data_IF_032293057692
#
_entry.id   IF_032293057692
#
_cell.length_a   1.000
_cell.length_b   1.000
_cell.length_c   1.000
_cell.angle_alpha   90.00
_cell.angle_beta   90.00
_cell.angle_gamma   90.00
#
_symmetry.space_group_name_H-M   'P 1'
#
loop_
_entity.id
_entity.type
_entity.pdbx_description
1 polymer ?
#
# COMPACT_ATOMS: atom_id res chain seq x y z
N UNK A 1 -71.23 2.45 52.67
CA UNK A 1 -72.15 1.80 51.62
C UNK A 1 -70.85 1.52 50.17
N UNK A 2 -70.66 0.37 49.98
CA UNK A 2 -70.00 -0.07 48.87
C UNK A 2 -68.53 0.67 48.54
N UNK A 3 -67.93 0.14 48.31
CA UNK A 3 -66.42 0.08 47.15
C UNK A 3 -66.90 0.17 45.88
N UNK A 4 -66.26 0.64 45.17
CA UNK A 4 -65.16 -0.20 43.95
C UNK A 4 -63.30 0.17 43.82
N UNK A 5 -62.65 -0.80 43.73
CA UNK A 5 -62.30 -2.18 42.90
C UNK A 5 -61.08 -1.32 42.20
N UNK A 6 -59.80 -1.54 42.40
CA UNK A 6 -58.70 -1.67 41.48
C UNK A 6 -58.54 -1.73 40.18
N UNK A 7 -57.47 -0.94 39.70
CA UNK A 7 -56.34 -1.37 38.74
C UNK A 7 -56.50 -1.54 37.47
N UNK A 8 -55.67 -1.39 36.56
CA UNK A 8 -54.32 -1.07 36.37
C UNK A 8 -53.44 0.31 35.77
N UNK A 9 -52.01 0.71 36.31
CA UNK A 9 -50.89 1.05 35.79
C UNK A 9 -50.67 0.80 34.24
N UNK A 10 -50.77 1.84 33.33
CA UNK A 10 -49.76 1.61 32.24
C UNK A 10 -48.19 1.68 32.31
N UNK A 11 -47.47 0.78 32.07
CA UNK A 11 -45.79 1.04 32.17
C UNK A 11 -45.26 1.90 31.13
N UNK A 12 -44.18 3.03 31.27
CA UNK A 12 -43.21 3.23 30.46
C UNK A 12 -42.41 2.42 29.70
N UNK A 13 -42.97 2.66 28.05
CA UNK A 13 -42.01 2.28 27.03
C UNK A 13 -40.19 2.26 27.30
N UNK A 14 -39.62 2.20 28.10
CA UNK A 14 -37.59 2.40 27.94
C UNK A 14 -37.77 1.26 27.22
N UNK A 15 -36.89 1.56 26.09
CA UNK A 15 -36.52 0.68 25.08
C UNK A 15 -35.38 0.22 25.66
N UNK A 16 -35.18 -1.18 25.63
CA UNK A 16 -33.90 -1.65 26.16
C UNK A 16 -32.66 -1.52 24.99
N UNK A 17 -31.49 -1.46 25.07
CA UNK A 17 -30.24 -1.40 24.25
C UNK A 17 -30.24 -3.23 23.96
N UNK A 18 -30.40 -3.45 22.29
CA UNK A 18 -30.03 -4.51 21.87
C UNK A 18 -28.44 -5.19 22.40
N UNK A 19 -28.75 -6.68 22.85
CA UNK A 19 -27.18 -7.21 23.12
C UNK A 19 -26.68 -7.68 22.51
N UNK A 20 -25.95 -6.59 21.89
CA UNK A 20 -24.30 -7.08 21.57
C UNK A 20 -23.64 -8.40 22.01
N UNK A 21 -23.79 -9.56 21.32
CA UNK A 21 -23.02 -10.79 21.32
C UNK A 21 -21.52 -9.88 21.18
N UNK A 22 -21.02 -10.86 23.06
CA UNK A 22 -19.19 -10.73 23.30
C UNK A 22 -18.80 -11.45 22.31
N UNK A 23 -18.22 -10.11 21.83
CA UNK A 23 -16.91 -10.80 21.16
C UNK A 23 -15.65 -11.89 21.24
N UNK A 24 -16.34 -12.97 20.31
CA UNK A 24 -15.00 -13.90 20.76
C UNK A 24 -13.50 -13.32 20.44
N UNK A 25 -13.00 -13.85 21.94
CA UNK A 25 -11.38 -13.88 21.95
C UNK A 25 -10.96 -14.71 20.85
N UNK A 26 -9.85 -13.99 20.45
CA UNK A 26 -9.33 -14.72 18.95
C UNK A 26 -8.83 -15.97 20.21
N UNK A 27 -8.84 -17.28 19.52
CA UNK A 27 -7.61 -18.33 19.59
C UNK A 27 -6.50 -17.57 20.38
N UNK A 28 -5.70 -18.40 21.36
CA UNK A 28 -4.18 -18.22 21.26
C UNK A 28 -3.75 -18.81 20.02
N UNK A 29 -2.79 -17.77 19.57
CA UNK A 29 -1.89 -18.76 18.40
C UNK A 29 -0.93 -20.00 18.78
N UNK A 30 -0.73 -20.53 18.22
CA UNK A 30 0.36 -21.64 19.01
C UNK A 30 1.03 -22.05 18.21
N UNK A 31 2.48 -22.19 18.25
CA UNK A 31 3.55 -22.51 16.94
C UNK A 31 3.37 -23.28 16.05
N UNK A 32 2.32 -24.63 16.06
CA UNK A 32 1.81 -25.30 14.87
C UNK A 32 0.96 -24.75 14.37
N UNK A 33 0.32 -23.89 14.87
CA UNK A 33 -0.63 -22.74 13.63
C UNK A 33 -0.03 -22.08 12.67
N UNK A 34 1.35 -21.41 13.46
CA UNK A 34 2.04 -20.79 12.52
C UNK A 34 2.52 -21.71 11.41
N UNK A 35 2.55 -22.60 11.51
CA UNK A 35 3.40 -23.92 10.55
C UNK A 35 2.52 -25.03 10.21
N UNK A 36 1.94 -25.04 9.03
CA UNK A 36 1.23 -26.06 8.08
C UNK A 36 2.59 -26.99 8.53
N UNK A 37 2.25 -28.27 8.79
CA UNK A 37 3.77 -29.47 8.85
C UNK A 37 3.80 -29.53 7.08
N UNK A 38 3.83 -28.75 6.18
CA UNK A 38 4.11 -28.60 4.91
C UNK A 38 4.80 -27.45 4.38
N UNK A 39 5.20 -26.43 5.37
CA UNK A 39 6.19 -25.28 5.33
C UNK A 39 7.81 -26.01 5.49
N UNK A 40 8.33 -25.70 4.53
CA UNK A 40 10.27 -26.30 5.45
C UNK A 40 10.94 -24.98 5.92
N UNK A 41 10.50 -24.77 7.08
CA UNK A 41 11.12 -23.74 7.38
C UNK A 41 12.70 -24.29 7.44
N UNK A 42 13.61 -23.75 7.26
CA UNK A 42 15.12 -24.20 7.12
C UNK A 42 15.25 -23.80 8.56
N UNK A 43 15.61 -24.27 9.61
CA UNK A 43 16.26 -23.61 10.68
C UNK A 43 15.63 -23.02 11.53
N UNK A 44 15.83 -22.71 12.78
CA UNK A 44 15.63 -21.59 13.62
C UNK A 44 16.39 -20.44 13.12
N UNK A 45 16.98 -20.09 11.93
CA UNK A 45 17.56 -19.12 12.08
C UNK A 45 17.34 -17.67 11.25
N UNK A 46 17.21 -16.69 12.15
CA UNK A 46 16.54 -15.41 11.31
C UNK A 46 16.54 -15.66 9.81
N UNK A 47 18.07 -15.32 9.28
CA UNK A 47 18.58 -15.06 7.92
C UNK A 47 17.64 -16.20 6.95
N UNK A 48 18.00 -17.47 7.55
CA UNK A 48 17.11 -18.39 6.76
C UNK A 48 15.53 -17.89 6.64
N UNK A 49 14.53 -17.78 7.65
CA UNK A 49 13.38 -17.10 7.47
C UNK A 49 13.10 -16.13 6.96
N UNK A 50 14.25 -14.80 6.70
CA UNK A 50 13.79 -14.34 6.28
C UNK A 50 14.30 -14.57 4.53
N UNK A 51 15.04 -15.74 3.67
CA UNK A 51 15.32 -15.84 2.80
C UNK A 51 14.27 -16.97 2.17
N UNK A 52 13.41 -17.63 3.13
CA UNK A 52 12.47 -18.16 2.92
C UNK A 52 11.14 -17.53 2.62
N UNK A 53 10.85 -16.76 3.26
CA UNK A 53 9.52 -15.44 2.91
C UNK A 53 9.72 -14.78 2.02
N UNK A 54 10.95 -14.42 1.65
CA UNK A 54 11.72 -13.95 0.22
C UNK A 54 11.54 -14.82 -1.18
N UNK A 55 11.26 -16.26 -0.92
CA UNK A 55 11.53 -17.18 -1.69
C UNK A 55 9.87 -17.74 -1.83
N UNK A 56 9.51 -17.58 -0.97
CA UNK A 56 7.34 -17.71 -0.64
C UNK A 56 7.25 -16.40 -1.85
N UNK A 57 7.53 -15.13 -1.57
CA UNK A 57 7.12 -14.11 -1.84
C UNK A 57 7.51 -13.96 -3.71
N UNK A 58 8.64 -13.96 -3.85
CA UNK A 58 9.23 -14.75 -5.08
C UNK A 58 7.97 -15.85 -5.85
N UNK A 59 7.63 -16.32 -5.44
CA UNK A 59 6.72 -18.03 -5.92
C UNK A 59 5.29 -17.66 -5.81
N UNK A 60 5.01 -16.65 -5.65
CA UNK A 60 3.34 -16.03 -5.52
C UNK A 60 2.47 -16.43 -4.15
N UNK A 61 3.62 -17.20 -3.45
CA UNK A 61 2.73 -18.13 -2.32
C UNK A 61 2.62 -16.74 -1.22
N UNK A 62 1.77 -16.08 -1.20
CA UNK A 62 1.93 -14.87 -0.75
C UNK A 62 1.03 -15.21 1.07
N UNK A 63 0.42 -16.04 1.06
CA UNK A 63 -0.13 -16.23 2.28
C UNK A 63 0.60 -17.22 2.97
N UNK A 64 1.39 -17.77 2.36
CA UNK A 64 2.63 -18.56 2.94
C UNK A 64 3.35 -17.45 3.36
N UNK A 65 3.92 -16.44 3.10
CA UNK A 65 4.66 -15.48 3.22
C UNK A 65 4.34 -15.04 4.51
N UNK A 66 3.02 -14.54 4.20
CA UNK A 66 2.26 -13.87 5.50
C UNK A 66 2.26 -14.57 6.74
N UNK A 67 1.69 -15.94 6.98
CA UNK A 67 1.78 -17.02 8.22
C UNK A 67 3.48 -17.01 8.45
N UNK A 68 4.15 -17.00 7.91
CA UNK A 68 5.61 -16.92 8.58
C UNK A 68 5.75 -15.37 9.17
N UNK A 69 5.45 -14.54 8.36
CA UNK A 69 5.71 -13.07 8.76
C UNK A 69 5.11 -12.88 10.13
N UNK A 70 3.51 -13.42 10.28
CA UNK A 70 3.03 -13.46 11.59
C UNK A 70 3.81 -13.61 12.82
N UNK A 71 4.31 -15.17 12.72
CA UNK A 71 5.13 -16.09 13.04
C UNK A 71 6.72 -15.13 13.62
N UNK A 72 7.22 -14.46 12.88
CA UNK A 72 8.35 -13.77 13.41
C UNK A 72 8.11 -12.63 14.45
N UNK A 73 6.75 -12.09 14.27
CA UNK A 73 6.28 -10.41 14.61
C UNK A 73 5.73 -11.12 16.06
N UNK A 74 5.15 -12.38 16.61
CA UNK A 74 5.05 -12.76 17.30
C UNK A 74 6.21 -13.02 18.27
N UNK A 75 6.93 -13.55 18.10
CA UNK A 75 8.45 -13.79 18.43
C UNK A 75 9.31 -13.06 18.50
N UNK A 76 8.82 -11.65 18.64
CA UNK A 76 9.59 -10.32 18.39
C UNK A 76 10.92 -10.28 17.59
N UNK A 77 10.93 -10.86 17.07
CA UNK A 77 12.38 -11.06 15.76
C UNK A 77 11.67 -10.29 14.65
N UNK A 78 12.77 -8.77 14.26
CA UNK A 78 12.73 -8.16 13.55
C UNK A 78 12.90 -8.30 12.25
N UNK A 79 11.59 -7.92 10.98
CA UNK A 79 12.32 -8.49 9.42
C UNK A 79 12.82 -7.30 8.94
N UNK A 80 13.76 -7.31 8.35
CA UNK A 80 14.29 -6.07 7.07
C UNK A 80 13.83 -5.98 6.26
N UNK A 81 13.85 -5.02 5.59
CA UNK A 81 13.10 -3.87 4.77
C UNK A 81 13.52 -4.72 2.92
N UNK A 82 14.37 -5.23 3.24
CA UNK A 82 14.31 -6.29 1.72
C UNK A 82 13.66 -7.17 2.12
N UNK A 83 12.99 -7.61 2.75
CA UNK A 83 12.34 -8.77 2.86
C UNK A 83 10.41 -8.01 2.80
N UNK A 84 10.54 -7.01 3.64
CA UNK A 84 8.71 -6.69 3.02
C UNK A 84 9.47 -5.92 1.56
N UNK A 85 10.17 -5.52 1.24
CA UNK A 85 9.93 -5.15 -0.65
C UNK A 85 10.09 -6.04 -1.34
N UNK A 86 10.00 -7.64 -1.14
CA UNK A 86 9.81 -9.17 -1.96
C UNK A 86 8.25 -8.93 -1.24
N UNK A 87 7.91 -9.20 -0.32
CA UNK A 87 6.57 -8.78 -0.15
C UNK A 87 5.54 -7.93 -0.72
N UNK A 88 6.11 -7.31 -1.10
CA UNK A 88 5.03 -5.49 -1.42
C UNK A 88 5.31 -6.12 -3.05
N UNK A 89 6.47 -6.51 -4.00
CA UNK A 89 6.11 -6.70 -5.17
C UNK A 89 5.57 -7.67 -5.59
N UNK A 90 5.37 -9.18 -4.68
CA UNK A 90 4.39 -9.76 -4.28
C UNK A 90 3.00 -9.59 -4.72
N UNK A 91 2.40 -8.52 -4.08
CA UNK A 91 0.84 -7.90 -4.15
C UNK A 91 1.26 -7.36 -5.09
N UNK A 92 2.35 -6.36 -5.32
CA UNK A 92 1.76 -5.58 -6.77
C UNK A 92 1.76 -6.72 -8.04
N UNK A 93 2.58 -7.97 -8.13
CA UNK A 93 1.89 -8.88 -9.35
C UNK A 93 0.47 -9.37 -9.01
N UNK A 94 -0.03 -9.84 -7.32
CA UNK A 94 -0.87 -10.63 -7.75
C UNK A 94 -2.20 -9.43 -7.98
N UNK A 95 -1.72 -7.78 -7.85
CA UNK A 95 -2.92 -7.45 -7.69
C UNK A 95 -3.44 -7.53 -6.26
N UNK A 96 -3.33 -7.92 -5.44
CA UNK A 96 -3.58 -7.45 -3.95
C UNK A 96 -3.69 -6.30 -3.23
N UNK A 97 -4.34 -5.68 -3.42
CA UNK A 97 -4.17 -4.66 -2.35
C UNK A 97 -4.84 -4.92 -0.81
N UNK A 98 -5.56 -5.85 -0.83
CA UNK A 98 -5.79 -6.42 0.62
C UNK A 98 -4.42 -6.65 1.59
N UNK A 99 -3.62 -7.60 0.68
CA UNK A 99 -2.13 -7.93 1.42
C UNK A 99 -1.03 -7.10 1.21
N UNK A 100 -1.23 -5.74 0.40
CA UNK A 100 -0.40 -4.81 0.50
C UNK A 100 -0.90 -4.14 1.69
N UNK A 101 -2.26 -4.19 2.23
CA UNK A 101 -2.34 -3.24 3.52
C UNK A 101 -1.75 -3.99 4.66
N UNK A 102 -1.72 -4.96 4.57
CA UNK A 102 -1.12 -6.38 6.06
C UNK A 102 0.07 -5.92 6.21
N UNK A 103 0.74 -6.30 4.83
CA UNK A 103 2.46 -5.91 4.64
C UNK A 103 2.95 -4.07 4.95
N UNK A 104 2.02 -3.24 4.65
CA UNK A 104 1.98 -2.01 5.31
C UNK A 104 1.74 -2.19 6.52
N UNK A 105 0.93 -2.43 7.34
CA UNK A 105 0.79 -2.37 9.19
C UNK A 105 2.08 -3.22 9.73
N UNK A 106 2.67 -4.52 9.11
CA UNK A 106 4.16 -4.82 9.54
C UNK A 106 5.19 -4.16 9.84
N UNK A 107 5.26 -3.19 8.37
CA UNK A 107 6.52 -2.35 8.16
C UNK A 107 5.77 -1.29 9.34
N UNK A 108 5.00 -0.97 9.51
CA UNK A 108 5.03 -0.31 10.77
C UNK A 108 5.54 -0.16 11.91
N UNK A 109 4.77 -1.49 12.20
CA UNK A 109 5.23 -2.67 13.61
C UNK A 109 6.21 -2.82 14.00
N UNK A 110 7.15 -2.93 12.69
CA UNK A 110 8.63 -2.95 12.34
C UNK A 110 9.46 -1.57 12.69
N UNK A 111 8.65 -0.51 13.08
CA UNK A 111 9.25 0.99 13.02
C UNK A 111 10.14 1.38 11.70
N UNK A 112 9.88 1.02 10.51
CA UNK A 112 10.35 0.95 9.39
C UNK A 112 9.63 1.84 8.31
N UNK A 113 8.28 2.42 9.01
CA UNK A 113 7.70 3.86 8.23
C UNK A 113 8.27 4.63 7.45
N UNK A 114 9.26 4.81 8.40
CA UNK A 114 10.17 6.27 7.60
C UNK A 114 11.30 5.83 6.75
N UNK A 115 11.36 4.45 6.44
CA UNK A 115 12.67 3.75 5.66
C UNK A 115 11.98 4.82 4.12
N UNK A 116 12.73 5.23 3.64
CA UNK A 116 12.89 5.92 2.02
C UNK A 116 12.37 4.87 0.71
N UNK A 117 13.29 3.90 1.19
CA UNK A 117 13.14 2.78 0.11
C UNK A 117 11.73 1.78 0.22
N UNK A 118 11.22 1.91 1.43
CA UNK A 118 10.06 1.20 1.42
C UNK A 118 8.76 1.77 1.70
N UNK A 119 9.10 3.05 1.89
CA UNK A 119 7.97 4.30 1.44
C UNK A 119 8.13 4.67 -0.11
N UNK A 120 9.10 4.63 -1.49
CA UNK A 120 8.95 4.29 -2.15
C UNK A 120 8.10 2.91 -2.89
N UNK A 121 8.21 2.09 -2.17
CA UNK A 121 7.77 1.08 -3.01
C UNK A 121 6.22 0.60 -2.57
N UNK A 122 5.97 1.59 -1.31
CA UNK A 122 4.51 1.30 -0.31
C UNK A 122 3.60 2.05 -1.88
N UNK A 123 3.82 3.12 -2.02
CA UNK A 123 3.49 4.20 -3.26
C UNK A 123 3.38 3.48 -4.28
N UNK A 124 4.36 2.76 -4.84
CA UNK A 124 4.53 1.53 -5.62
C UNK A 124 3.56 0.61 -5.96
N UNK A 125 3.35 0.29 -4.56
CA UNK A 125 2.51 -0.92 -4.41
C UNK A 125 0.60 -0.49 -4.57
N UNK A 126 0.61 0.54 -3.82
CA UNK A 126 -0.91 1.09 -3.65
C UNK A 126 -0.92 1.58 -5.01
N UNK A 127 0.01 2.49 -5.94
CA UNK A 127 -0.50 2.73 -7.47
C UNK A 127 -1.18 1.63 -8.16
N UNK A 128 -0.10 0.56 -8.30
CA UNK A 128 0.39 -0.82 -9.18
C UNK A 128 -1.14 -1.33 -8.82
N UNK A 129 -1.96 -1.73 -6.80
CA UNK A 129 -3.05 -2.31 -6.61
C UNK A 129 -4.32 -1.16 -6.89
N UNK A 130 -4.61 -0.16 -7.68
CA UNK A 130 -5.50 0.92 -7.95
C UNK A 130 -6.09 1.55 -6.99
N UNK A 131 -4.97 1.73 -5.78
CA UNK A 131 -5.40 2.58 -4.65
C UNK A 131 -4.80 4.21 -4.45
N UNK A 132 -4.76 4.86 -5.34
CA UNK A 132 -4.34 6.30 -5.35
C UNK A 132 -3.93 6.96 -4.25
N UNK A 133 -5.63 6.91 -3.43
CA UNK A 133 -6.11 7.62 -2.33
C UNK A 133 -4.49 7.78 -1.22
N UNK A 134 -4.48 5.84 -1.18
CA UNK A 134 -3.29 5.44 -0.29
C UNK A 134 -1.98 5.54 -0.27
N UNK A 135 -1.79 5.83 -1.97
CA UNK A 135 -0.43 5.83 -2.36
C UNK A 135 -0.10 7.45 -2.22
N UNK A 136 -1.11 8.62 -2.50
CA UNK A 136 -1.41 9.77 -1.78
C UNK A 136 -0.85 10.05 -0.71
N UNK A 137 -1.64 9.60 0.21
CA UNK A 137 -1.05 9.31 1.51
C UNK A 137 -0.05 9.35 2.03
N UNK A 138 0.24 8.11 2.00
CA UNK A 138 2.14 7.73 2.23
C UNK A 138 2.92 8.44 1.74
N UNK A 139 3.08 9.01 0.42
CA UNK A 139 3.31 10.06 -0.26
C UNK A 139 3.63 11.43 0.68
N UNK A 140 2.60 11.83 1.12
CA UNK A 140 2.48 12.88 1.79
C UNK A 140 3.11 12.60 3.26
N UNK A 141 2.77 11.06 4.09
CA UNK A 141 3.81 10.74 5.13
C UNK A 141 5.17 11.06 4.80
N UNK A 142 5.97 10.84 3.59
CA UNK A 142 7.02 10.43 3.44
C UNK A 142 8.24 11.59 3.44
N UNK A 143 8.55 11.51 4.49
CA UNK A 143 9.50 13.26 5.02
C UNK A 143 10.75 13.82 4.19
N UNK A 144 10.75 12.87 2.59
CA UNK A 144 12.20 12.68 1.72
C UNK A 144 11.29 11.79 0.81
N UNK A 145 10.44 12.91 -0.40
CA UNK A 145 10.04 12.32 -1.40
C UNK A 145 10.72 12.37 -2.61
N UNK A 146 11.83 11.58 -2.93
CA UNK A 146 12.57 11.56 -3.81
C UNK A 146 12.31 11.16 -5.10
N UNK A 147 12.83 11.37 -6.24
CA UNK A 147 12.40 11.37 -7.71
C UNK A 147 12.04 9.96 -8.25
N UNK A 148 12.05 8.94 -7.35
CA UNK A 148 11.38 7.74 -7.35
C UNK A 148 10.18 7.44 -7.29
N UNK A 149 9.92 8.07 -5.61
CA UNK A 149 8.70 8.23 -4.82
C UNK A 149 7.71 9.32 -6.04
N UNK A 150 7.84 10.28 -6.66
CA UNK A 150 7.19 10.94 -7.33
C UNK A 150 7.07 10.13 -8.52
N UNK A 151 7.66 9.66 -9.32
CA UNK A 151 7.98 8.74 -10.45
C UNK A 151 7.01 7.38 -10.32
N UNK A 152 6.79 7.12 -9.24
CA UNK A 152 5.80 6.01 -8.83
C UNK A 152 4.71 6.13 -8.59
N UNK A 153 4.23 7.52 -8.13
CA UNK A 153 3.36 8.58 -8.02
C UNK A 153 2.32 8.96 -9.27
N UNK A 154 3.13 9.63 -10.40
CA UNK A 154 2.95 9.74 -11.72
C UNK A 154 3.07 8.85 -12.69
N UNK A 155 3.17 7.62 -12.47
CA UNK A 155 2.91 6.21 -13.13
C UNK A 155 1.58 5.92 -12.24
N UNK A 156 1.42 5.70 -11.07
CA UNK A 156 -0.34 5.70 -10.66
C UNK A 156 -1.08 6.71 -11.78
N UNK A 157 -1.02 7.81 -10.97
CA UNK A 157 -1.64 9.05 -11.47
C UNK A 157 -2.47 8.67 -12.98
N UNK A 158 -1.16 8.53 -14.05
CA UNK A 158 -1.36 8.16 -15.83
C UNK A 158 -2.46 6.46 -15.61
N UNK A 159 -2.23 5.28 -14.71
CA UNK A 159 -3.11 4.41 -14.80
C UNK A 159 -4.59 4.55 -14.30
N UNK A 160 -4.21 5.84 -13.20
CA UNK A 160 -5.58 5.85 -12.51
C UNK A 160 -6.65 6.87 -13.30
N UNK A 161 -5.87 8.06 -13.76
CA UNK A 161 -6.27 9.05 -14.35
C UNK A 161 -8.13 9.09 -15.26
N UNK A 162 -8.35 7.58 -15.61
CA UNK A 162 -9.37 7.87 -16.37
C UNK A 162 -9.36 8.47 -17.28
N UNK A 163 -8.03 8.39 -17.96
CA UNK A 163 -7.55 9.34 -19.49
C UNK A 163 -7.82 10.83 -19.08
N UNK A 164 -7.27 11.06 -18.39
CA UNK A 164 -7.15 12.83 -18.23
C UNK A 164 -5.61 12.93 -17.68
N UNK A 165 -4.98 13.40 -18.89
CA UNK A 165 -3.58 13.81 -18.35
C UNK A 165 -3.19 15.02 -17.83
N UNK A 166 -4.62 15.78 -17.48
CA UNK A 166 -4.37 17.15 -16.53
C UNK A 166 -3.84 16.49 -15.19
N UNK A 167 -4.53 15.35 -14.59
CA UNK A 167 -3.74 15.35 -13.27
C UNK A 167 -2.50 14.54 -13.44
N UNK A 168 -2.01 14.20 -14.18
CA UNK A 168 -0.62 13.83 -14.58
C UNK A 168 0.26 14.87 -14.55
N UNK A 169 -0.65 16.25 -15.14
CA UNK A 169 0.19 17.46 -15.52
C UNK A 169 0.40 17.80 -14.25
N UNK A 170 -0.41 18.24 -13.38
CA UNK A 170 -0.50 18.47 -12.09
C UNK A 170 0.44 17.91 -11.05
N UNK A 171 0.40 16.75 -10.70
CA UNK A 171 1.72 16.06 -10.31
C UNK A 171 2.97 16.37 -10.90
N UNK A 172 2.91 16.35 -12.05
CA UNK A 172 4.49 16.61 -12.80
C UNK A 172 4.97 18.15 -12.46
N UNK A 173 3.61 19.05 -12.25
CA UNK A 173 4.26 20.47 -12.44
C UNK A 173 4.75 20.41 -10.64
N UNK A 174 3.60 19.72 -9.44
CA UNK A 174 4.03 20.01 -8.35
C UNK A 174 5.72 19.69 -8.17
N UNK A 175 5.61 18.42 -8.45
CA UNK A 175 7.25 17.87 -8.69
C UNK A 175 8.26 18.93 -8.97
N UNK A 176 8.20 19.65 -10.14
CA UNK A 176 9.04 20.61 -10.46
C UNK A 176 9.47 21.54 -9.62
N UNK A 177 7.97 22.46 -8.88
CA UNK A 177 7.93 23.90 -8.41
C UNK A 177 8.51 23.17 -6.57
N UNK A 178 8.95 22.64 -6.44
CA UNK A 178 9.78 21.17 -5.13
C UNK A 178 10.67 20.96 -6.02
N UNK A 179 11.47 21.80 -6.95
CA UNK A 179 12.80 21.64 -7.44
C UNK A 179 13.44 19.79 -7.60
N UNK A 180 13.07 18.90 -7.64
CA UNK A 180 12.93 17.40 -7.93
C UNK A 180 13.28 17.70 -9.46
N UNK A 181 15.10 16.98 -9.16
CA UNK A 181 15.25 16.29 -10.58
C UNK A 181 14.45 15.58 -11.50
N UNK A 182 14.33 16.10 -12.77
CA UNK A 182 13.27 15.41 -13.63
C UNK A 182 14.43 14.11 -14.29
N UNK A 183 14.03 13.15 -14.34
CA UNK A 183 14.66 12.43 -15.14
C UNK A 183 13.71 11.58 -16.63
N UNK A 184 14.57 10.43 -17.05
CA UNK A 184 13.98 9.94 -18.63
C UNK A 184 12.05 9.03 -17.69
N UNK A 185 12.18 8.85 -16.86
CA UNK A 185 11.14 8.16 -16.16
C UNK A 185 9.75 9.22 -15.94
N UNK A 186 10.35 10.19 -15.49
CA UNK A 186 9.53 11.81 -15.73
C UNK A 186 8.55 11.71 -16.23
N UNK A 187 9.48 12.41 -17.58
CA UNK A 187 8.75 12.80 -19.14
C UNK A 187 8.03 11.46 -19.29
N UNK A 188 8.36 10.36 -19.60
CA UNK A 188 7.99 8.98 -19.94
C UNK A 188 6.66 8.67 -19.32
N UNK A 189 6.18 9.23 -18.63
CA UNK A 189 4.70 9.29 -17.55
C UNK A 189 3.83 10.20 -17.99
N UNK A 190 4.40 11.41 -18.42
CA UNK A 190 3.46 12.73 -18.81
C UNK A 190 3.45 12.05 -20.18
N UNK A 191 4.53 11.51 -21.20
CA UNK A 191 4.09 11.58 -22.53
C UNK A 191 2.92 10.52 -22.50
N UNK A 192 3.35 9.53 -21.84
CA UNK A 192 2.33 8.16 -22.31
C UNK A 192 0.52 8.74 -21.60
N UNK A 193 0.76 9.97 -20.57
CA UNK A 193 -0.47 10.56 -19.92
C UNK A 193 -1.22 11.08 -21.58
N UNK A 194 -0.64 11.60 -22.99
CA UNK A 194 -0.93 12.27 -23.95
C UNK A 194 -1.29 11.23 -25.06
N UNK A 195 -1.58 9.87 -24.60
CA UNK A 195 -1.48 8.73 -25.68
C UNK A 195 -2.81 8.53 -25.99
N UNK A 196 -3.48 8.83 -26.55
CA UNK A 196 -5.10 8.96 -27.16
C UNK A 196 -5.62 10.34 -26.79
N UNK A 197 -5.11 11.49 -26.00
CA UNK A 197 -5.57 12.88 -25.95
C UNK A 197 -5.24 13.34 -26.70
N UNK A 198 -6.01 14.42 -27.07
CA UNK A 198 -5.78 15.68 -27.89
C UNK A 198 -5.14 16.81 -27.17
N UNK A 199 -4.03 16.31 -26.83
CA UNK A 199 -2.98 17.28 -26.18
C UNK A 199 -1.83 17.91 -26.77
N UNK A 200 -1.51 17.77 -28.10
CA UNK A 200 -0.47 18.06 -29.03
C UNK A 200 0.08 19.40 -28.30
N UNK A 201 -0.25 19.98 -28.15
CA UNK A 201 0.10 21.51 -27.69
C UNK A 201 0.71 21.27 -26.19
N UNK A 202 0.37 20.57 -25.40
CA UNK A 202 0.84 19.55 -24.00
C UNK A 202 2.04 19.41 -24.53
N UNK A 203 2.17 18.43 -25.22
CA UNK A 203 2.92 17.34 -25.76
C UNK A 203 4.35 18.20 -26.26
N UNK A 204 4.25 19.44 -27.36
CA UNK A 204 5.24 19.81 -27.71
C UNK A 204 5.87 20.85 -26.31
N UNK A 205 5.08 21.11 -25.33
CA UNK A 205 5.55 21.98 -24.24
C UNK A 205 6.50 21.16 -23.47
N UNK A 206 6.01 19.68 -23.32
CA UNK A 206 6.66 18.80 -22.51
C UNK A 206 8.53 18.32 -23.34
N UNK A 207 8.03 18.11 -24.49
CA UNK A 207 9.84 17.73 -25.77
C UNK A 207 10.42 18.94 -25.18
N UNK A 208 10.03 20.13 -25.67
CA UNK A 208 11.12 21.22 -25.49
C UNK A 208 11.57 21.50 -23.88
N UNK A 209 10.74 21.06 -22.85
CA UNK A 209 11.13 20.56 -21.62
C UNK A 209 12.18 19.71 -21.26
N UNK A 210 11.95 18.64 -21.48
CA UNK A 210 12.92 17.12 -21.63
C UNK A 210 13.94 17.92 -22.65
N UNK A 211 13.85 18.35 -23.39
CA UNK A 211 15.47 19.26 -24.66
C UNK A 211 16.46 19.99 -23.51
N UNK A 212 15.12 20.82 -22.81
CA UNK A 212 15.69 22.04 -21.68
C UNK A 212 16.42 20.95 -20.38
N UNK A 213 16.10 19.95 -20.27
CA UNK A 213 17.11 19.09 -19.39
C UNK A 213 17.87 18.03 -19.80
N UNK A 214 18.20 17.72 -21.24
CA UNK A 214 19.36 17.27 -21.83
C UNK A 214 19.08 15.58 -21.90
N UNK A 215 17.54 15.65 -21.92
CA UNK A 215 16.92 14.40 -21.72
C UNK A 215 16.64 13.76 -23.15
N UNK A 216 17.00 14.38 -24.22
CA UNK A 216 16.24 14.08 -25.80
C UNK A 216 16.36 12.95 -25.93
N UNK A 217 17.76 12.66 -26.15
CA UNK A 217 18.37 10.79 -26.60
C UNK A 217 18.12 9.71 -25.85
N UNK A 218 17.37 9.65 -24.68
CA UNK A 218 17.04 8.88 -24.01
C UNK A 218 15.78 8.87 -23.54
N UNK A 219 14.52 9.47 -23.95
CA UNK A 219 13.34 9.94 -23.66
C UNK A 219 12.63 9.62 -25.29
N UNK A 220 13.19 9.91 -26.25
CA UNK A 220 12.67 9.40 -27.56
C UNK A 220 13.78 8.39 -28.42
#
# INVERSE_FOLDING_TARGET
>A
KRGPAKFPARPSRSRRPSSTSPAKNPKPFRERDAFPSSLPLHSKNPYSIHRDIQNFARQNKLEDALTILDYLEQRGIPVNATTFSALLAACVRRKSLIHGKQVHVHIRINGLENNEFLGTKLVHMYTACGSIKDAQKVFDESTSSNVYSWNALLRGTVISGKRKYQDVLSTFTEMRELGVDLNVYSFSNVFKSFAGASALRQGLKTHALAIKNGLFNSVF
#
